data_IF_198764677524
#
_entry.id   IF_198764677524
#
_cell.length_a   1.000
_cell.length_b   1.000
_cell.length_c   1.000
_cell.angle_alpha   90.00
_cell.angle_beta   90.00
_cell.angle_gamma   90.00
#
_symmetry.space_group_name_H-M   'P 1'
#
loop_
_entity.id
_entity.type
_entity.pdbx_description
1 polymer ?
#
# COMPACT_ATOMS: atom_id res chain seq x y z
N UNK A 1 -3.54 5.05 17.47
CA UNK A 1 -4.04 3.66 18.55
C UNK A 1 -2.47 3.41 18.93
N UNK A 2 -2.44 3.11 20.33
CA UNK A 2 -1.37 2.76 21.19
C UNK A 2 -1.87 1.31 21.72
N UNK A 3 -0.61 0.66 21.17
CA UNK A 3 -0.77 -0.88 21.77
C UNK A 3 0.15 -1.26 23.12
N UNK A 4 0.22 -1.69 24.06
CA UNK A 4 0.88 -2.46 25.30
C UNK A 4 1.05 -3.18 25.50
N UNK A 5 1.98 -4.28 25.07
CA UNK A 5 2.61 -5.19 25.38
C UNK A 5 4.07 -5.42 26.11
N UNK A 6 4.64 -7.01 25.43
CA UNK A 6 5.61 -7.35 26.57
C UNK A 6 5.88 -8.37 25.76
N UNK A 7 7.11 -8.98 25.72
CA UNK A 7 7.41 -10.25 25.07
C UNK A 7 7.13 -11.62 25.22
N UNK A 8 7.05 -12.06 26.73
CA UNK A 8 6.27 -12.77 27.69
C UNK A 8 4.57 -12.87 27.52
N UNK A 9 4.10 -11.59 27.40
CA UNK A 9 2.92 -11.70 27.10
C UNK A 9 2.25 -12.71 25.65
N UNK A 10 1.95 -14.15 25.89
CA UNK A 10 1.09 -15.38 24.84
C UNK A 10 -0.06 -14.29 24.04
N UNK A 11 -0.94 -13.65 24.99
CA UNK A 11 -2.22 -13.11 24.17
C UNK A 11 -1.98 -11.55 23.35
N UNK A 12 -0.66 -11.19 23.09
CA UNK A 12 -0.01 -10.24 22.38
C UNK A 12 0.65 -10.41 21.11
N UNK A 13 0.91 -11.91 21.51
CA UNK A 13 1.26 -12.22 19.89
C UNK A 13 -0.08 -12.05 18.96
N UNK A 14 -1.13 -12.69 19.48
CA UNK A 14 -2.38 -12.93 18.22
C UNK A 14 -2.98 -11.57 18.31
N UNK A 15 -2.93 -10.46 19.11
CA UNK A 15 -3.33 -9.49 19.04
C UNK A 15 -2.44 -8.03 17.79
N UNK A 16 -1.34 -8.36 18.01
CA UNK A 16 -0.66 -7.34 17.58
C UNK A 16 -0.65 -7.34 15.59
N UNK A 17 -0.03 -8.70 15.11
CA UNK A 17 -0.34 -8.75 13.73
C UNK A 17 -2.02 -8.45 13.19
N UNK A 18 -2.79 -8.47 13.94
CA UNK A 18 -4.46 -8.09 13.65
C UNK A 18 -4.52 -7.00 13.34
N UNK A 19 -4.33 -5.88 14.88
CA UNK A 19 -3.79 -4.65 14.79
C UNK A 19 -3.05 -3.87 14.04
N UNK A 20 -1.31 -4.62 13.41
CA UNK A 20 -0.69 -4.08 12.55
C UNK A 20 -1.83 -4.11 10.72
N UNK A 21 -2.07 -5.04 10.57
CA UNK A 21 -3.43 -5.66 9.44
C UNK A 21 -4.21 -4.30 9.40
N UNK A 22 -4.78 -4.28 10.11
CA UNK A 22 -6.02 -3.02 10.23
C UNK A 22 -5.66 -2.34 10.20
N UNK A 23 -4.73 -2.01 11.22
CA UNK A 23 -4.21 -0.33 11.40
C UNK A 23 -3.75 0.13 9.42
N UNK A 24 -3.13 -0.84 8.79
CA UNK A 24 -2.09 -0.50 7.32
C UNK A 24 -3.60 -0.29 6.69
N UNK A 25 -4.54 -1.23 6.65
CA UNK A 25 -5.41 -1.10 5.64
C UNK A 25 -6.10 0.57 6.25
N UNK A 26 -6.08 1.27 7.08
CA UNK A 26 -6.33 2.67 7.04
C UNK A 26 -6.00 3.74 5.80
N UNK A 27 -4.61 2.95 5.46
CA UNK A 27 -4.27 3.74 4.29
C UNK A 27 -3.39 5.06 5.22
N UNK A 28 -3.02 5.38 6.50
CA UNK A 28 -2.15 6.32 7.36
C UNK A 28 -3.21 6.73 7.77
N UNK A 29 -4.96 6.81 8.05
CA UNK A 29 -5.47 8.05 8.32
C UNK A 29 -5.22 7.33 9.98
N UNK A 30 -5.09 6.04 10.49
CA UNK A 30 -4.48 5.57 11.98
C UNK A 30 -3.12 5.11 11.81
N UNK A 31 -2.73 5.70 13.21
CA UNK A 31 -1.59 5.20 12.96
C UNK A 31 -1.47 4.59 14.28
N UNK A 32 -0.05 3.43 14.11
CA UNK A 32 -0.06 2.48 15.35
C UNK A 32 1.16 2.73 16.24
N UNK A 33 0.67 2.38 17.55
CA UNK A 33 2.06 3.24 18.26
C UNK A 33 2.38 1.74 19.28
N UNK A 34 3.65 0.77 19.12
CA UNK A 34 3.99 -0.58 19.58
C UNK A 34 4.46 0.37 21.04
N UNK A 35 4.36 -0.21 22.38
CA UNK A 35 4.90 -0.12 23.47
C UNK A 35 4.92 -0.76 24.31
N UNK A 36 6.26 -1.33 24.06
CA UNK A 36 6.69 -2.33 25.56
C UNK A 36 6.79 -1.92 26.85
N UNK A 37 5.65 -2.30 27.47
CA UNK A 37 5.83 -1.78 29.38
C UNK A 37 6.80 -2.20 30.43
N UNK A 38 7.76 -3.31 29.42
CA UNK A 38 8.82 -3.39 30.46
C UNK A 38 10.25 -2.39 30.20
N UNK A 39 10.04 -2.15 28.68
CA UNK A 39 10.78 -0.52 28.41
C UNK A 39 10.66 0.79 29.00
N UNK A 40 9.31 0.59 28.83
CA UNK A 40 8.51 2.44 28.96
C UNK A 40 7.29 2.01 30.22
N UNK A 41 7.90 1.78 31.06
CA UNK A 41 7.36 1.41 32.24
C UNK A 41 6.62 3.20 33.17
N UNK A 42 6.80 4.42 33.05
CA UNK A 42 6.35 5.42 32.81
C UNK A 42 5.08 5.95 32.25
N UNK A 43 5.15 5.17 30.68
CA UNK A 43 4.12 5.43 29.72
C UNK A 43 2.78 4.18 30.74
N UNK A 44 3.12 2.94 30.90
CA UNK A 44 1.92 1.97 31.40
C UNK A 44 1.73 2.59 32.72
N UNK A 45 2.48 3.08 33.54
CA UNK A 45 1.76 3.99 34.52
C UNK A 45 0.92 5.04 34.22
N UNK A 46 1.06 5.80 32.93
CA UNK A 46 0.33 6.98 32.55
C UNK A 46 -0.90 6.07 32.10
N UNK A 47 -1.28 5.57 31.67
CA UNK A 47 -2.27 4.48 30.74
C UNK A 47 -3.23 4.15 32.11
N UNK A 48 -2.49 4.02 33.53
CA UNK A 48 -2.82 3.46 34.58
C UNK A 48 -3.03 1.58 33.83
N UNK A 49 -2.22 1.06 32.82
CA UNK A 49 -2.50 -0.25 32.89
C UNK A 49 -2.32 -1.42 34.22
N UNK A 50 -3.44 -2.24 33.98
CA UNK A 50 -3.39 -3.60 35.06
C UNK A 50 -3.47 -5.05 34.56
N UNK A 51 -3.22 -4.59 33.17
CA UNK A 51 -2.78 -6.44 32.07
C UNK A 51 -2.93 -5.80 31.24
N UNK A 52 -1.67 -6.75 30.38
CA UNK A 52 -1.31 -6.77 28.54
C UNK A 52 -2.34 -7.80 28.24
N UNK A 53 -2.33 -7.53 26.80
CA UNK A 53 -2.49 -6.85 26.10
C UNK A 53 -3.57 -5.12 26.65
N UNK A 54 -3.08 -4.12 26.48
CA UNK A 54 -4.11 -3.00 26.46
C UNK A 54 -4.01 -2.02 25.48
N UNK A 55 -4.79 -1.51 24.81
CA UNK A 55 -5.23 -0.81 23.66
C UNK A 55 -5.49 0.52 23.55
N UNK A 56 -5.32 1.82 23.02
CA UNK A 56 -5.72 2.92 24.01
C UNK A 56 -5.62 3.71 22.37
N UNK A 57 -6.96 4.49 21.83
CA UNK A 57 -7.01 4.96 21.19
C UNK A 57 -6.89 6.52 21.49
N UNK A 58 -6.13 7.22 20.64
CA UNK A 58 -5.71 8.73 21.35
C UNK A 58 -6.34 9.34 19.58
N UNK A 59 -6.91 10.40 20.55
CA UNK A 59 -6.89 12.07 19.43
C UNK A 59 -7.07 13.03 19.55
N UNK A 60 -6.51 14.18 19.38
CA UNK A 60 -6.05 15.39 20.19
C UNK A 60 -5.04 15.10 21.40
N UNK A 61 -4.40 14.27 21.44
CA UNK A 61 -4.03 14.54 22.82
C UNK A 61 -4.55 13.13 24.13
N UNK A 62 -5.94 12.79 23.51
CA UNK A 62 -7.01 12.48 24.62
C UNK A 62 -7.34 10.69 24.20
N UNK A 63 -7.59 10.14 25.64
CA UNK A 63 -7.78 8.73 25.09
C UNK A 63 -9.68 8.84 24.87
N UNK A 64 -9.93 8.38 23.82
CA UNK A 64 -11.12 8.83 22.98
C UNK A 64 -12.03 7.04 23.26
N UNK A 65 -11.03 5.75 23.24
CA UNK A 65 -11.73 4.62 23.00
C UNK A 65 -10.54 3.52 23.74
N UNK A 66 -10.74 2.80 24.52
CA UNK A 66 -9.62 1.64 24.97
C UNK A 66 -10.83 0.17 25.03
N UNK A 67 -9.55 -0.80 24.67
CA UNK A 67 -10.21 -2.16 25.30
C UNK A 67 -8.85 -2.58 25.67
N UNK A 68 -9.22 -3.67 26.62
CA UNK A 68 -7.76 -4.42 27.65
C UNK A 68 -8.31 -6.28 27.37
N UNK A 69 -7.30 -6.99 26.85
CA UNK A 69 -6.71 -8.26 26.29
C UNK A 69 -7.34 -8.36 24.70
N UNK A 70 -7.14 -9.44 24.65
CA UNK A 70 -6.83 -9.85 22.93
C UNK A 70 -8.39 -10.15 22.51
N UNK A 71 -8.91 -9.50 21.43
CA UNK A 71 -9.96 -9.62 20.41
C UNK A 71 -9.95 -9.85 19.08
N UNK A 72 -10.78 -10.90 19.07
CA UNK A 72 -10.75 -10.86 17.46
C UNK A 72 -10.21 -10.19 16.21
N UNK A 73 -10.18 -10.53 15.36
CA UNK A 73 -9.43 -9.27 14.05
C UNK A 73 -10.89 -8.47 13.70
N UNK A 74 -12.18 -9.40 13.83
CA UNK A 74 -13.51 -8.23 13.51
C UNK A 74 -13.73 -7.14 14.68
N UNK A 75 -13.47 -7.24 15.96
CA UNK A 75 -13.66 -6.45 16.81
C UNK A 75 -12.30 -5.30 16.39
N UNK A 76 -11.50 -5.89 16.16
CA UNK A 76 -10.20 -5.07 16.24
C UNK A 76 -10.93 -3.78 15.09
N UNK A 77 -11.17 -4.29 13.87
CA UNK A 77 -11.37 -3.98 12.81
C UNK A 77 -12.64 -2.40 12.93
N UNK A 78 -13.89 -3.22 13.97
CA UNK A 78 -15.00 -2.36 14.10
C UNK A 78 -14.20 -1.40 15.16
N UNK A 79 -13.07 -1.65 16.01
CA UNK A 79 -12.62 -0.49 16.94
C UNK A 79 -11.95 0.34 15.98
N UNK A 80 -11.01 0.12 15.00
CA UNK A 80 -10.15 1.33 13.93
C UNK A 80 -11.04 1.91 13.27
N UNK A 81 -12.15 1.42 12.97
CA UNK A 81 -13.24 1.97 11.65
C UNK A 81 -14.10 3.58 12.52
N UNK A 82 -14.22 3.24 13.65
CA UNK A 82 -14.41 3.98 14.30
C UNK A 82 -13.12 5.07 15.13
N UNK A 83 -12.34 4.92 14.76
CA UNK A 83 -10.93 6.19 14.65
C UNK A 83 -10.93 6.69 13.81
N UNK A 84 -11.12 6.34 12.34
CA UNK A 84 -10.98 6.89 10.93
C UNK A 84 -11.97 8.12 10.85
N UNK A 85 -11.47 9.05 10.67
CA UNK A 85 -11.97 10.28 10.18
C UNK A 85 -13.49 9.94 9.28
N UNK A 86 -14.96 11.05 9.49
CA UNK A 86 -15.40 10.08 8.45
C UNK A 86 -14.89 10.53 7.10
N UNK A 87 -15.53 9.52 5.77
CA UNK A 87 -15.48 9.92 4.90
C UNK A 87 -15.37 10.92 4.45
N UNK A 88 -14.89 11.88 3.56
CA UNK A 88 -14.69 12.96 2.42
C UNK A 88 -15.57 13.05 1.34
N UNK A 89 -15.69 14.22 1.07
CA UNK A 89 -17.09 13.81 -0.55
C UNK A 89 -15.88 13.39 -1.17
N UNK A 90 -14.33 13.74 -1.71
CA UNK A 90 -13.21 13.15 -2.62
C UNK A 90 -13.72 11.21 -2.09
N UNK A 91 -13.35 10.33 -1.00
CA UNK A 91 -13.73 9.12 -0.74
C UNK A 91 -15.08 8.79 -1.00
N UNK A 92 -16.36 9.48 -0.85
CA UNK A 92 -17.34 9.48 -1.24
C UNK A 92 -17.58 9.04 -2.83
N UNK A 93 -16.83 9.69 -3.69
CA UNK A 93 -17.11 9.90 -5.05
C UNK A 93 -16.09 8.59 -5.33
N UNK A 94 -15.23 8.29 -5.07
CA UNK A 94 -14.42 6.92 -5.06
C UNK A 94 -15.09 5.48 -4.71
N UNK A 95 -15.66 5.69 -3.88
CA UNK A 95 -16.82 4.51 -3.22
C UNK A 95 -17.72 4.71 -4.80
N UNK A 96 -18.45 5.91 -4.78
CA UNK A 96 -19.49 5.57 -6.47
C UNK A 96 -18.85 5.29 -7.49
N UNK A 97 -17.91 5.36 -8.24
CA UNK A 97 -17.00 4.86 -9.38
C UNK A 97 -16.73 3.64 -8.69
N UNK A 98 -15.98 3.11 -7.61
CA UNK A 98 -15.63 1.57 -7.64
C UNK A 98 -17.18 0.93 -7.59
N UNK A 99 -18.62 1.12 -7.26
CA UNK A 99 -19.72 0.86 -7.45
C UNK A 99 -20.25 0.89 -8.52
N UNK A 100 -20.35 1.88 -9.32
CA UNK A 100 -20.43 2.53 -10.81
C UNK A 100 -19.99 2.01 -12.00
N UNK A 101 -18.43 1.48 -11.66
CA UNK A 101 -17.76 1.36 -12.65
C UNK A 101 -17.17 2.94 -13.84
N UNK A 102 -17.82 3.88 -12.97
CA UNK A 102 -17.73 5.19 -14.01
C UNK A 102 -16.34 5.93 -13.93
N UNK A 103 -16.17 6.68 -14.58
CA UNK A 103 -14.68 7.63 -14.22
C UNK A 103 -14.87 9.21 -13.65
N UNK A 104 -16.28 9.54 -14.01
CA UNK A 104 -16.76 10.58 -13.92
C UNK A 104 -16.61 11.15 -12.37
N UNK A 105 -16.74 9.85 -11.51
CA UNK A 105 -16.79 10.32 -9.89
C UNK A 105 -15.53 10.81 -9.57
N UNK A 106 -14.65 9.91 -10.44
CA UNK A 106 -13.33 10.11 -9.80
C UNK A 106 -12.61 11.55 -10.22
N UNK A 107 -12.61 11.80 -11.43
CA UNK A 107 -12.71 13.11 -11.77
C UNK A 107 -13.44 14.43 -10.77
N UNK A 108 -14.54 14.16 -10.61
CA UNK A 108 -14.75 14.45 -9.35
C UNK A 108 -14.22 15.50 -8.42
N UNK A 109 -13.50 13.91 -7.70
CA UNK A 109 -12.99 13.92 -6.53
C UNK A 109 -11.62 14.25 -6.51
N UNK A 110 -11.17 14.39 -8.02
CA UNK A 110 -9.57 14.81 -8.01
C UNK A 110 -9.88 16.45 -8.46
N UNK A 111 -11.04 17.10 -8.53
CA UNK A 111 -11.09 18.32 -8.80
C UNK A 111 -11.33 19.17 -6.86
N UNK A 112 -11.50 18.44 -6.22
CA UNK A 112 -11.75 18.33 -4.80
C UNK A 112 -10.53 18.09 -4.04
N UNK A 113 -9.96 17.19 -3.93
CA UNK A 113 -8.60 16.82 -3.57
C UNK A 113 -7.89 16.08 -4.73
N UNK A 114 -6.64 17.38 -5.29
CA UNK A 114 -6.09 16.75 -6.65
C UNK A 114 -4.98 15.54 -6.53
N UNK A 115 -4.33 15.50 -5.10
CA UNK A 115 -3.37 14.46 -4.71
C UNK A 115 -4.04 13.09 -4.30
N UNK A 116 -5.14 13.13 -4.48
CA UNK A 116 -6.13 11.83 -3.32
C UNK A 116 -5.36 10.63 -3.97
N UNK A 117 -4.85 9.94 -2.84
CA UNK A 117 -4.63 8.56 -3.49
C UNK A 117 -5.00 7.54 -4.44
N UNK A 118 -6.43 7.14 -4.02
CA UNK A 118 -7.20 6.14 -4.11
C UNK A 118 -7.61 6.55 -5.27
N UNK A 119 -8.61 7.81 -5.43
CA UNK A 119 -9.16 8.57 -6.86
C UNK A 119 -7.87 8.16 -8.06
N UNK A 120 -6.65 8.74 -7.57
CA UNK A 120 -5.84 8.59 -8.88
C UNK A 120 -5.49 7.08 -8.78
N UNK A 121 -5.18 5.88 -8.12
CA UNK A 121 -4.68 4.42 -8.65
C UNK A 121 -5.93 3.64 -9.35
N UNK A 122 -6.82 4.49 -8.58
CA UNK A 122 -8.29 3.55 -9.37
C UNK A 122 -8.82 4.43 -10.84
N UNK A 123 -8.20 6.13 -11.21
CA UNK A 123 -8.38 6.63 -12.06
C UNK A 123 -7.20 6.43 -13.77
N UNK A 124 -6.51 6.07 -12.64
CA UNK A 124 -4.81 5.36 -13.76
C UNK A 124 -4.99 4.13 -14.03
N UNK A 125 -5.95 3.00 -13.63
CA UNK A 125 -5.96 1.94 -13.65
C UNK A 125 -7.12 1.71 -14.94
N UNK A 126 -8.11 2.24 -14.72
CA UNK A 126 -8.89 2.78 -16.24
C UNK A 126 -8.42 3.65 -17.75
N UNK A 127 -7.50 4.61 -17.20
CA UNK A 127 -6.59 5.21 -18.05
C UNK A 127 -5.77 4.29 -19.17
N UNK A 128 -5.05 2.49 -18.05
CA UNK A 128 -4.34 2.15 -18.73
C UNK A 128 -5.24 1.34 -19.37
N UNK A 129 -5.78 0.96 -18.89
CA UNK A 129 -6.95 -0.39 -19.67
C UNK A 129 -7.33 0.18 -21.18
N UNK A 130 -7.28 1.58 -21.42
CA UNK A 130 -8.10 2.17 -22.79
C UNK A 130 -6.95 2.79 -23.28
N UNK A 131 -5.44 2.39 -22.93
CA UNK A 131 -4.40 2.66 -23.36
C UNK A 131 -3.69 4.77 -23.36
N UNK A 132 -4.35 5.18 -22.55
CA UNK A 132 -4.02 6.24 -22.03
C UNK A 132 -2.94 6.91 -21.56
N UNK A 133 -1.81 5.99 -21.89
CA UNK A 133 -1.04 5.50 -20.22
C UNK A 133 -0.11 6.99 -20.14
N UNK A 134 -0.03 8.13 -20.82
CA UNK A 134 0.64 9.47 -20.43
C UNK A 134 -0.40 9.91 -19.11
N UNK A 135 -1.55 10.12 -19.41
CA UNK A 135 -2.06 11.04 -18.58
C UNK A 135 -2.36 9.74 -16.95
N UNK A 136 -2.23 8.31 -17.43
CA UNK A 136 -1.89 7.60 -15.92
C UNK A 136 -0.59 7.79 -15.11
N UNK A 137 0.43 8.06 -16.40
CA UNK A 137 1.81 8.05 -15.13
C UNK A 137 1.84 9.73 -14.77
N UNK A 138 1.18 10.96 -15.33
CA UNK A 138 1.01 12.20 -15.00
C UNK A 138 0.28 11.97 -13.95
N UNK A 139 -0.95 10.95 -13.35
CA UNK A 139 -1.91 11.02 -12.24
C UNK A 139 -0.78 10.56 -10.95
N UNK A 140 -0.25 9.57 -11.38
CA UNK A 140 0.18 8.77 -10.41
C UNK A 140 1.86 9.21 -9.88
N UNK A 141 2.16 10.34 -10.46
CA UNK A 141 3.39 10.77 -10.24
C UNK A 141 2.91 12.02 -8.87
N UNK A 142 2.07 12.31 -8.59
CA UNK A 142 1.22 13.39 -7.41
C UNK A 142 1.40 12.72 -6.21
N UNK A 143 1.48 11.25 -6.31
CA UNK A 143 0.99 10.42 -4.94
C UNK A 143 2.55 9.64 -4.69
N UNK A 144 2.94 9.33 -3.16
CA UNK A 144 4.15 8.51 -2.86
C UNK A 144 4.00 7.19 -3.45
N UNK A 145 5.39 6.82 -3.67
CA UNK A 145 5.46 5.78 -4.75
C UNK A 145 5.24 4.19 -3.77
N UNK A 146 3.85 4.19 -3.35
CA UNK A 146 3.10 2.86 -2.77
C UNK A 146 3.95 1.66 -3.53
N UNK A 147 3.77 -0.05 -3.57
CA UNK A 147 3.89 -0.87 -3.98
C UNK A 147 2.67 -0.73 -5.06
N UNK A 148 1.47 -0.46 -4.75
CA UNK A 148 0.38 -0.38 -5.86
C UNK A 148 0.59 0.64 -6.87
N UNK A 149 1.19 2.14 -6.39
CA UNK A 149 1.59 2.70 -7.54
C UNK A 149 2.66 2.54 -8.23
N UNK A 150 3.64 1.88 -7.57
CA UNK A 150 4.69 1.29 -8.65
C UNK A 150 4.47 0.74 -9.14
N UNK A 151 3.84 -0.43 -9.16
CA UNK A 151 2.90 -1.44 -10.55
C UNK A 151 2.00 -0.94 -11.52
N UNK A 152 1.45 0.42 -10.99
CA UNK A 152 0.66 0.78 -12.21
C UNK A 152 1.55 1.84 -13.12
N UNK A 153 2.60 2.46 -11.99
CA UNK A 153 3.36 3.53 -13.35
C UNK A 153 4.02 1.68 -14.11
N UNK A 154 4.68 0.91 -13.32
CA UNK A 154 5.14 -0.03 -14.30
C UNK A 154 4.42 -0.66 -15.74
N UNK A 155 3.12 -0.70 -15.27
CA UNK A 155 1.56 -1.41 -16.34
C UNK A 155 1.52 0.08 -17.24
N UNK A 156 1.56 1.10 -16.93
CA UNK A 156 1.51 2.26 -17.80
C UNK A 156 2.56 2.16 -18.70
N UNK A 157 3.73 2.20 -18.07
CA UNK A 157 5.04 2.34 -19.35
C UNK A 157 5.09 1.44 -19.87
N UNK A 158 5.11 0.12 -19.66
CA UNK A 158 5.26 -0.84 -20.92
C UNK A 158 3.73 -1.23 -21.31
N UNK A 159 2.48 -0.24 -21.20
CA UNK A 159 1.81 0.08 -22.14
C UNK A 159 2.00 1.24 -23.19
N UNK A 160 2.61 1.78 -23.09
CA UNK A 160 3.08 2.69 -23.63
C UNK A 160 4.03 2.68 -24.48
N UNK A 161 5.08 1.56 -24.27
CA UNK A 161 6.04 0.82 -25.20
C UNK A 161 5.14 0.12 -26.61
N UNK A 162 5.96 -0.57 -27.15
CA UNK A 162 5.71 -1.21 -28.42
C UNK A 162 5.96 -2.68 -28.57
N UNK A 163 6.63 -2.66 -26.76
CA UNK A 163 6.73 -4.31 -26.23
C UNK A 163 5.41 -5.12 -26.11
N UNK A 164 5.09 -5.66 -26.77
CA UNK A 164 3.86 -6.61 -26.83
C UNK A 164 4.01 -7.98 -26.49
N UNK A 165 3.88 -7.55 -24.82
CA UNK A 165 4.07 -8.95 -24.05
C UNK A 165 2.57 -9.93 -24.01
N UNK A 166 2.78 -10.67 -24.84
CA UNK A 166 1.73 -12.26 -24.68
C UNK A 166 2.99 -12.89 -23.72
N UNK A 167 1.84 -13.44 -22.58
CA UNK A 167 2.11 -14.19 -21.41
C UNK A 167 2.88 -15.20 -20.94
N UNK A 168 3.27 -15.58 -22.38
CA UNK A 168 4.19 -16.96 -22.61
C UNK A 168 5.64 -16.68 -23.36
N UNK A 169 6.04 -15.43 -23.89
CA UNK A 169 6.97 -15.59 -24.08
C UNK A 169 8.20 -13.73 -23.10
N UNK A 170 7.62 -13.87 -22.02
CA UNK A 170 8.06 -12.89 -20.88
C UNK A 170 9.70 -12.98 -20.78
N UNK A 171 9.74 -14.01 -20.80
CA UNK A 171 11.38 -14.44 -20.63
C UNK A 171 12.41 -14.34 -21.67
N UNK A 172 11.89 -14.36 -23.24
CA UNK A 172 12.39 -13.56 -24.08
C UNK A 172 12.80 -12.55 -24.41
N UNK A 173 11.74 -11.97 -23.78
CA UNK A 173 11.72 -10.12 -24.12
C UNK A 173 12.91 -9.93 -22.80
N UNK A 174 12.59 -10.85 -21.26
CA UNK A 174 13.78 -10.09 -20.51
C UNK A 174 14.97 -10.66 -21.22
N UNK A 175 15.41 -11.50 -21.75
CA UNK A 175 16.21 -12.13 -22.35
C UNK A 175 17.14 -11.21 -23.22
N UNK A 176 16.78 -10.61 -24.19
CA UNK A 176 16.57 -9.79 -25.47
C UNK A 176 16.84 -8.17 -24.45
N UNK A 177 15.97 -7.73 -23.53
CA UNK A 177 16.31 -6.78 -23.11
C UNK A 177 17.55 -6.81 -22.22
N UNK A 178 17.79 -8.07 -21.49
CA UNK A 178 18.86 -7.86 -20.54
C UNK A 178 20.53 -7.84 -21.39
N UNK A 179 20.59 -7.61 -22.58
CA UNK A 179 21.86 -7.82 -23.72
C UNK A 179 21.91 -6.45 -23.82
N UNK A 180 21.12 -5.59 -23.75
CA UNK A 180 21.19 -4.06 -23.59
C UNK A 180 21.03 -2.96 -22.54
N UNK A 181 20.71 -3.55 -21.40
CA UNK A 181 20.19 -2.90 -20.28
C UNK A 181 21.83 -2.32 -19.40
N UNK A 182 22.71 -2.39 -20.12
CA UNK A 182 23.84 -1.59 -19.57
C UNK A 182 24.33 -0.33 -20.48
N UNK A 183 23.54 0.05 -21.85
CA UNK A 183 23.93 0.53 -22.39
C UNK A 183 22.73 1.44 -22.83
N UNK A 184 21.62 1.02 -23.20
CA UNK A 184 19.95 1.04 -23.40
C UNK A 184 19.58 1.62 -21.94
N UNK A 185 19.04 3.05 -21.56
CA UNK A 185 18.39 3.05 -20.76
C UNK A 185 16.83 2.86 -20.30
N UNK A 186 16.62 3.34 -21.83
CA UNK A 186 14.72 2.15 -21.80
C UNK A 186 15.04 0.90 -21.74
N UNK A 187 15.97 -0.01 -22.39
CA UNK A 187 15.64 -1.35 -22.09
C UNK A 187 16.06 -1.73 -20.80
N UNK A 188 17.04 -0.96 -19.59
CA UNK A 188 16.65 -1.09 -18.61
C UNK A 188 15.82 -0.27 -17.67
N UNK A 189 15.10 0.57 -17.88
CA UNK A 189 13.48 0.92 -16.74
C UNK A 189 12.27 -0.24 -17.87
N UNK A 190 12.34 -0.84 -19.08
CA UNK A 190 11.53 -1.53 -18.93
C UNK A 190 11.71 -3.27 -18.95
N UNK A 191 13.01 -3.51 -18.64
CA UNK A 191 13.26 -4.72 -17.66
C UNK A 191 13.02 -4.67 -16.42
N UNK A 192 12.95 -3.23 -15.71
CA UNK A 192 12.77 -3.16 -14.24
C UNK A 192 10.90 -3.38 -14.22
N UNK A 193 10.28 -2.44 -15.42
CA UNK A 193 8.72 -2.77 -15.21
C UNK A 193 8.56 -3.44 -15.16
N UNK A 194 8.88 -4.40 -16.25
CA UNK A 194 8.32 -6.09 -16.74
C UNK A 194 8.87 -6.84 -14.92
N UNK A 195 10.04 -7.02 -14.45
CA UNK A 195 10.35 -7.72 -13.12
C UNK A 195 9.15 -7.10 -12.04
N UNK A 196 8.88 -5.31 -11.84
CA UNK A 196 7.50 -4.86 -11.27
C UNK A 196 5.94 -5.58 -11.39
N UNK A 197 6.43 -6.08 -12.49
CA UNK A 197 4.75 -6.00 -13.03
C UNK A 197 4.45 -7.56 -12.76
N UNK A 198 5.19 -8.81 -13.06
CA UNK A 198 5.38 -10.34 -12.27
C UNK A 198 5.43 -10.16 -10.96
N UNK A 199 5.37 -9.01 -10.53
CA UNK A 199 5.93 -9.22 -8.57
C UNK A 199 6.68 -9.99 -7.92
N UNK A 200 6.89 -9.71 -6.48
CA UNK A 200 8.09 -10.82 -5.90
C UNK A 200 8.13 -12.27 -6.10
N UNK A 201 7.24 -12.77 -5.91
CA UNK A 201 6.48 -14.64 -5.97
C UNK A 201 6.66 -14.97 -6.96
N UNK A 202 6.89 -14.31 -8.39
CA UNK A 202 7.42 -14.87 -9.48
C UNK A 202 8.30 -15.86 -9.36
N UNK A 203 8.89 -16.70 -9.50
CA UNK A 203 10.24 -17.39 -9.65
C UNK A 203 11.08 -16.93 -10.65
N UNK A 204 10.38 -16.08 -11.53
CA UNK A 204 11.25 -15.79 -12.58
C UNK A 204 11.93 -14.52 -12.67
N UNK A 205 11.25 -13.43 -11.94
CA UNK A 205 11.93 -12.29 -10.89
C UNK A 205 12.98 -12.34 -10.10
N UNK A 206 13.28 -12.95 -9.24
CA UNK A 206 14.83 -13.43 -8.65
C UNK A 206 15.62 -14.35 -9.25
N UNK A 207 15.41 -14.51 -10.67
CA UNK A 207 16.21 -15.40 -11.68
C UNK A 207 17.42 -14.32 -12.18
N UNK A 208 15.88 -13.43 -12.73
CA UNK A 208 16.25 -12.08 -13.35
C UNK A 208 17.18 -10.63 -13.10
N UNK A 209 16.70 -10.72 -11.95
CA UNK A 209 17.35 -9.59 -10.79
C UNK A 209 18.48 -10.53 -10.59
N UNK A 210 19.17 -11.40 -10.56
CA UNK A 210 20.21 -11.89 -10.20
C UNK A 210 21.05 -11.92 -11.50
N UNK A 211 20.44 -12.23 -12.07
CA UNK A 211 21.40 -11.79 -14.26
C UNK A 211 21.36 -10.65 -14.21
N UNK A 212 20.77 -9.15 -13.73
CA UNK A 212 20.88 -7.99 -14.08
C UNK A 212 21.90 -7.19 -13.25
N UNK A 213 22.35 -7.76 -12.26
CA UNK A 213 22.84 -7.65 -11.21
C UNK A 213 24.34 -8.22 -11.68
N UNK A 214 24.39 -9.17 -12.33
CA UNK A 214 25.88 -9.49 -13.02
C UNK A 214 25.90 -8.84 -14.26
N UNK A 215 25.43 -8.44 -14.93
CA UNK A 215 25.64 -7.12 -16.10
C UNK A 215 25.82 -5.97 -16.10
N UNK A 216 25.63 -5.84 -15.00
CA UNK A 216 25.65 -3.98 -14.41
C UNK A 216 26.98 -4.12 -13.75
N UNK A 217 27.41 -4.89 -12.92
CA UNK A 217 29.03 -4.74 -12.05
C UNK A 217 29.73 -6.00 -12.67
#
# INVERSE_FOLDING_TARGET
VVDLWAPWCGPCRTLGPSLEKVVDETGGAVALAKVNVDENPSVAASFQVQSIPAVFALRDGRVVDRFVGALPEAAVREFVERLAPAPTEADRLVQEAAASGSEEPLRRALELEPDHPAAIEALAAMLIERGESDEAISLLRRVPETPAVRHLLAQARLAASDVDVAHDDVGAVLDGLLERVREDESARQEFLDLLETLGPDDRRTNEYRRALATRLF
#
